data_IF_286137482028
#
_entry.id   IF_286137482028
#
_cell.length_a   1.000
_cell.length_b   1.000
_cell.length_c   1.000
_cell.angle_alpha   90.00
_cell.angle_beta   90.00
_cell.angle_gamma   90.00
#
_symmetry.space_group_name_H-M   'P 1'
#
loop_
_entity.id
_entity.type
_entity.pdbx_description
1 polymer ?
#
# COMPACT_ATOMS: atom_id res chain seq x y z
N UNK A 1 -15.19 -7.66 35.56
CA UNK A 1 -15.53 -6.96 34.80
C UNK A 1 -14.76 -5.45 34.23
N UNK A 2 -13.84 -5.93 33.12
CA UNK A 2 -13.07 -4.97 32.86
C UNK A 2 -13.64 -3.60 32.14
N UNK A 3 -12.87 -2.84 32.86
CA UNK A 3 -13.26 -1.29 32.50
C UNK A 3 -13.17 -1.23 30.46
N UNK A 4 -13.74 -0.90 30.22
CA UNK A 4 -13.98 -0.38 28.56
C UNK A 4 -13.41 0.85 28.56
N UNK A 5 -12.15 0.44 27.72
CA UNK A 5 -11.72 2.58 27.55
C UNK A 5 -12.97 3.41 27.13
N UNK A 6 -12.71 4.51 27.31
CA UNK A 6 -13.82 5.42 26.84
C UNK A 6 -13.30 5.51 25.37
N UNK A 7 -12.32 5.23 24.41
CA UNK A 7 -12.26 4.88 23.52
C UNK A 7 -12.86 4.15 22.62
N UNK A 8 -13.50 2.70 23.19
CA UNK A 8 -14.34 2.01 22.73
C UNK A 8 -15.35 2.17 22.74
N UNK A 9 -15.59 2.71 23.33
CA UNK A 9 -17.42 3.39 23.66
C UNK A 9 -17.72 4.25 22.21
N UNK A 10 -17.10 5.17 21.53
CA UNK A 10 -17.12 6.21 20.28
C UNK A 10 -16.70 5.19 19.39
N UNK A 11 -15.97 4.04 19.23
CA UNK A 11 -15.91 2.89 18.00
C UNK A 11 -17.15 2.64 17.54
N UNK A 12 -17.49 2.97 16.06
CA UNK A 12 -19.03 2.27 15.53
C UNK A 12 -19.08 1.46 14.55
N UNK A 13 -19.14 0.09 15.61
CA UNK A 13 -19.21 -1.28 14.78
C UNK A 13 -19.68 -1.37 13.46
N UNK A 14 -20.73 -1.13 13.45
CA UNK A 14 -21.78 -1.08 12.53
C UNK A 14 -20.84 0.08 11.30
N UNK A 15 -20.41 0.88 11.25
CA UNK A 15 -19.82 1.81 10.04
C UNK A 15 -18.90 0.59 10.20
N UNK A 16 -17.67 0.93 10.55
CA UNK A 16 -16.26 -0.31 10.50
C UNK A 16 -16.56 -1.59 9.53
N UNK A 17 -17.47 -1.97 10.20
CA UNK A 17 -18.13 -3.56 8.91
C UNK A 17 -18.75 -3.53 7.93
N UNK A 18 -19.29 -1.55 7.48
CA UNK A 18 -19.71 -1.18 6.52
C UNK A 18 -18.50 -0.61 5.46
N UNK A 19 -17.68 -0.03 6.05
CA UNK A 19 -16.15 0.07 5.40
C UNK A 19 -15.41 -1.11 4.93
N UNK A 20 -15.26 -2.38 5.89
CA UNK A 20 -14.68 -3.31 5.61
C UNK A 20 -15.01 -4.56 3.99
N UNK A 21 -16.70 -4.00 3.93
CA UNK A 21 -17.21 -4.78 2.70
C UNK A 21 -16.60 -3.89 1.58
N UNK A 22 -16.51 -2.80 1.77
CA UNK A 22 -16.28 -1.50 0.59
C UNK A 22 -14.75 -2.02 0.09
N UNK A 23 -13.74 -2.43 1.69
CA UNK A 23 -12.28 -2.82 1.30
C UNK A 23 -12.33 -4.20 0.80
N UNK A 24 -13.42 -5.21 0.93
CA UNK A 24 -12.97 -6.58 0.75
C UNK A 24 -12.95 -6.74 -1.07
N UNK A 25 -13.40 -5.79 -1.81
CA UNK A 25 -13.08 -5.67 -3.07
C UNK A 25 -11.69 -5.25 -3.38
N UNK A 26 -10.38 -6.29 -4.33
CA UNK A 26 -9.76 -6.01 -4.69
C UNK A 26 -9.47 -5.36 -6.27
N UNK A 27 -8.45 -5.11 -6.28
CA UNK A 27 -7.81 -4.66 -7.99
C UNK A 27 -8.12 -6.41 -8.50
N UNK A 28 -8.65 -6.31 -9.71
CA UNK A 28 -9.05 -7.30 -10.46
C UNK A 28 -10.58 -7.98 -10.03
N UNK A 29 -11.14 -7.82 -8.89
CA UNK A 29 -12.59 -8.76 -8.79
C UNK A 29 -13.66 -7.88 -9.58
N UNK A 30 -14.45 -8.19 -10.43
CA UNK A 30 -15.42 -7.92 -11.72
C UNK A 30 -16.81 -7.40 -10.61
N UNK A 31 -17.00 -8.49 -10.16
CA UNK A 31 -17.85 -8.59 -9.05
C UNK A 31 -18.32 -9.67 -7.94
N UNK A 32 -18.83 -9.54 -6.81
CA UNK A 32 -18.68 -10.17 -5.44
C UNK A 32 -19.98 -10.46 -5.13
N UNK A 33 -20.55 -12.22 -5.31
CA UNK A 33 -21.79 -12.68 -4.27
C UNK A 33 -21.55 -12.02 -2.63
N UNK A 34 -22.87 -12.23 -2.08
CA UNK A 34 -22.80 -12.16 -0.58
C UNK A 34 -22.20 -13.12 0.52
N UNK A 35 -21.93 -14.54 -0.60
CA UNK A 35 -21.41 -15.56 0.13
C UNK A 35 -19.68 -15.17 0.34
N UNK A 36 -19.25 -14.88 -0.90
CA UNK A 36 -17.78 -14.27 -1.30
C UNK A 36 -17.45 -12.60 0.08
N UNK A 37 -18.03 -11.71 -0.19
CA UNK A 37 -18.29 -10.57 0.56
C UNK A 37 -18.41 -11.36 2.27
N UNK A 38 -18.94 -12.13 2.49
CA UNK A 38 -19.54 -12.50 4.02
C UNK A 38 -17.88 -13.50 4.45
N UNK A 39 -17.40 -13.92 3.47
CA UNK A 39 -16.01 -15.19 3.86
C UNK A 39 -14.72 -14.22 4.09
N UNK A 40 -14.63 -13.03 3.22
CA UNK A 40 -13.56 -12.35 3.08
C UNK A 40 -13.36 -10.91 4.11
N UNK A 41 -14.65 -10.45 4.84
CA UNK A 41 -15.35 -9.97 5.96
C UNK A 41 -15.17 -10.44 7.61
N UNK A 42 -15.04 -12.46 7.33
CA UNK A 42 -15.72 -12.92 8.45
C UNK A 42 -16.78 -12.50 9.07
N UNK A 43 -17.88 -12.05 8.35
CA UNK A 43 -19.32 -11.38 8.75
C UNK A 43 -20.54 -12.59 8.32
N UNK A 44 -21.46 -12.99 9.35
CA UNK A 44 -22.32 -13.68 9.18
C UNK A 44 -23.29 -12.96 7.69
N UNK A 45 -23.54 -13.79 6.35
CA UNK A 45 -24.13 -13.62 5.57
C UNK A 45 -25.53 -12.75 5.79
N UNK A 46 -26.09 -12.78 6.53
CA UNK A 46 -27.32 -11.87 7.20
C UNK A 46 -26.96 -10.31 7.22
N UNK A 47 -25.37 -10.26 8.27
CA UNK A 47 -25.25 -9.21 8.09
C UNK A 47 -24.66 -7.98 6.69
N UNK A 48 -23.60 -8.78 6.03
CA UNK A 48 -23.29 -8.49 4.95
C UNK A 48 -24.37 -7.85 3.94
N UNK A 49 -25.89 -8.93 4.10
CA UNK A 49 -26.85 -8.75 3.02
C UNK A 49 -27.51 -7.12 3.66
N UNK A 50 -27.85 -6.53 5.18
CA UNK A 50 -28.06 -5.28 5.64
C UNK A 50 -26.98 -4.03 5.13
N UNK A 51 -25.44 -4.41 4.84
CA UNK A 51 -24.33 -3.56 4.87
C UNK A 51 -24.48 -3.24 3.58
N UNK A 52 -24.55 -4.18 2.31
CA UNK A 52 -24.68 -4.10 1.59
C UNK A 52 -25.80 -3.22 0.79
N UNK A 53 -26.56 -3.52 1.05
CA UNK A 53 -28.35 -2.84 0.80
C UNK A 53 -28.31 -1.16 1.41
N UNK A 54 -27.65 -1.20 2.33
CA UNK A 54 -27.44 0.26 2.68
C UNK A 54 -26.15 0.93 1.64
N UNK A 55 -25.57 0.22 1.66
CA UNK A 55 -24.32 0.37 0.57
C UNK A 55 -24.89 1.12 -0.89
N UNK A 56 -25.66 -0.13 -1.34
CA UNK A 56 -26.18 0.29 -2.74
C UNK A 56 -27.20 1.62 -2.58
N UNK A 57 -28.26 1.25 -1.53
CA UNK A 57 -28.57 3.05 -1.44
C UNK A 57 -28.46 4.13 -1.09
N UNK A 58 -26.65 4.27 -0.62
CA UNK A 58 -25.97 5.10 -0.76
C UNK A 58 -25.18 5.31 -1.96
N UNK A 59 -24.89 4.25 -3.01
CA UNK A 59 -24.20 4.66 -4.70
C UNK A 59 -23.16 4.43 -4.13
N UNK A 60 -22.53 3.44 -2.99
CA UNK A 60 -21.34 2.85 -2.84
C UNK A 60 -20.44 1.53 -3.55
N UNK A 61 -22.11 1.01 -3.72
CA UNK A 61 -21.81 -0.28 -4.43
C UNK A 61 -23.32 -0.42 -5.19
N UNK A 62 -23.49 -0.83 -6.39
CA UNK A 62 -23.92 -1.63 -7.43
C UNK A 62 -24.22 -2.39 -7.48
N UNK A 63 -25.60 -3.60 -7.67
CA UNK A 63 -25.68 -4.35 -7.60
C UNK A 63 -26.14 -5.05 -9.17
N UNK A 64 -25.51 -6.19 -9.77
CA UNK A 64 -25.80 -6.23 -11.23
C UNK A 64 -27.31 -7.42 -11.60
N UNK A 65 -27.26 -7.51 -12.20
CA UNK A 65 -28.71 -8.58 -12.66
C UNK A 65 -28.58 -10.47 -12.33
N UNK A 66 -27.42 -10.76 -11.88
CA UNK A 66 -27.17 -11.77 -10.75
C UNK A 66 -27.28 -11.67 -9.43
N UNK A 67 -27.47 -10.69 -9.20
CA UNK A 67 -27.65 -10.03 -7.52
C UNK A 67 -25.99 -10.05 -7.04
N UNK A 68 -25.06 -9.76 -7.70
CA UNK A 68 -23.76 -9.57 -7.70
C UNK A 68 -23.32 -8.13 -7.48
N UNK A 69 -22.36 -7.91 -6.19
CA UNK A 69 -21.93 -6.63 -5.86
C UNK A 69 -20.80 -5.90 -7.02
N UNK A 70 -20.64 -4.28 -6.92
CA UNK A 70 -19.30 -3.94 -7.23
C UNK A 70 -19.45 -2.87 -6.86
N UNK A 71 -18.49 -2.19 -7.03
CA UNK A 71 -17.79 -1.01 -6.30
C UNK A 71 -18.46 0.37 -7.35
N UNK A 72 -19.47 1.32 -6.99
CA UNK A 72 -20.46 2.30 -7.58
C UNK A 72 -19.36 3.83 -7.31
N UNK A 73 -20.21 4.60 -8.30
CA UNK A 73 -19.33 5.98 -8.50
C UNK A 73 -18.71 6.85 -7.22
N UNK A 74 -19.85 6.49 -6.49
CA UNK A 74 -19.20 7.55 -4.49
C UNK A 74 -17.95 6.98 -4.87
N UNK A 75 -17.71 5.81 -4.47
CA UNK A 75 -15.99 5.64 -3.66
C UNK A 75 -14.89 5.92 -4.61
N UNK A 76 -15.47 6.43 -6.16
CA UNK A 76 -14.13 6.78 -7.00
C UNK A 76 -14.50 8.50 -6.55
N UNK A 77 -15.32 8.99 -6.07
CA UNK A 77 -15.44 10.68 -5.16
C UNK A 77 -14.82 11.29 -4.21
N UNK A 78 -14.95 10.03 -3.15
CA UNK A 78 -13.84 9.44 -1.82
C UNK A 78 -12.18 9.45 -2.16
N UNK A 79 -11.78 8.59 -3.14
CA UNK A 79 -10.93 8.44 -3.77
C UNK A 79 -10.02 9.40 -4.43
N UNK A 80 -10.82 9.90 -4.98
CA UNK A 80 -10.15 11.54 -5.87
C UNK A 80 -10.04 12.61 -4.99
N UNK A 81 -11.24 13.04 -3.97
CA UNK A 81 -11.17 13.91 -2.92
C UNK A 81 -9.17 13.59 -1.93
N UNK A 82 -9.01 12.58 -1.29
CA UNK A 82 -8.08 11.93 -0.73
C UNK A 82 -6.63 12.48 -1.64
N UNK A 83 -6.80 12.02 -2.74
CA UNK A 83 -5.68 11.78 -3.85
C UNK A 83 -5.61 13.68 -4.11
N UNK A 84 -6.55 14.50 -4.34
CA UNK A 84 -6.01 15.92 -4.39
C UNK A 84 -5.56 16.72 -3.19
N UNK A 85 -5.46 15.91 -2.02
CA UNK A 85 -5.34 16.50 -0.98
C UNK A 85 -3.56 16.29 -0.57
N UNK A 86 -2.99 15.31 -1.44
CA UNK A 86 -1.30 15.29 -1.96
C UNK A 86 -0.70 16.14 -2.87
N UNK A 87 -0.90 17.34 -2.38
CA UNK A 87 0.19 17.85 -3.18
C UNK A 87 1.55 17.58 -3.94
N UNK A 88 2.29 16.87 -3.03
CA UNK A 88 3.56 15.90 -3.41
C UNK A 88 3.47 15.20 -4.42
N UNK A 89 1.95 14.45 -4.89
CA UNK A 89 1.88 13.84 -6.01
C UNK A 89 1.81 14.07 -7.05
N UNK A 90 1.39 15.96 -7.57
CA UNK A 90 1.05 16.15 -8.42
C UNK A 90 2.97 17.05 -8.88
N UNK A 91 3.58 17.02 -7.87
CA UNK A 91 4.70 17.60 -8.15
C UNK A 91 6.19 16.73 -8.37
N UNK A 92 5.54 15.07 -7.96
CA UNK A 92 6.31 14.07 -8.04
C UNK A 92 6.09 13.93 -9.75
N UNK A 93 4.70 13.81 -10.31
CA UNK A 93 4.07 12.61 -11.64
C UNK A 93 5.40 12.80 -12.32
N UNK A 94 5.55 14.56 -12.94
CA UNK A 94 6.83 14.25 -14.04
C UNK A 94 8.00 14.03 -13.76
N UNK A 95 8.77 14.47 -12.65
CA UNK A 95 9.78 13.39 -12.54
C UNK A 95 10.09 12.07 -12.09
N UNK A 96 9.28 11.18 -11.89
CA UNK A 96 8.86 9.46 -11.39
C UNK A 96 8.90 9.31 -12.95
N UNK A 97 7.96 9.89 -14.25
CA UNK A 97 7.48 9.15 -15.10
C UNK A 97 9.48 9.70 -16.27
N UNK A 98 9.98 11.17 -16.00
CA UNK A 98 11.18 10.48 -16.27
C UNK A 98 12.25 9.61 -16.38
N UNK A 99 12.08 9.11 -14.87
CA UNK A 99 12.62 8.35 -14.31
C UNK A 99 12.30 6.98 -14.56
N UNK A 100 10.85 6.61 -15.12
CA UNK A 100 10.40 5.09 -15.37
C UNK A 100 10.71 5.25 -16.82
N UNK A 101 11.19 6.62 -18.22
CA UNK A 101 11.07 6.10 -18.99
C UNK A 101 12.39 6.21 -18.80
N UNK A 102 13.78 6.51 -18.79
CA UNK A 102 15.18 6.68 -18.53
C UNK A 102 15.50 5.04 -17.98
N UNK A 103 14.78 4.55 -16.84
CA UNK A 103 15.49 2.89 -16.22
C UNK A 103 14.64 1.60 -17.03
N UNK A 104 13.30 2.77 -17.67
CA UNK A 104 12.75 1.09 -18.06
C UNK A 104 11.66 0.49 -17.21
N UNK A 105 11.80 0.72 -15.88
CA UNK A 105 11.22 0.46 -14.40
C UNK A 105 10.01 0.88 -14.22
N UNK A 106 8.85 0.59 -13.60
CA UNK A 106 8.11 1.48 -13.07
C UNK A 106 8.46 1.88 -11.73
N UNK A 107 8.26 3.05 -11.85
CA UNK A 107 8.29 4.30 -10.33
C UNK A 107 7.04 4.71 -9.69
N UNK A 108 7.18 4.32 -8.37
CA UNK A 108 5.66 4.54 -7.58
C UNK A 108 5.92 5.31 -6.26
N UNK A 109 5.01 6.26 -6.07
CA UNK A 109 4.89 7.19 -4.58
C UNK A 109 3.95 5.63 -4.09
N UNK A 110 3.77 6.26 -2.81
CA UNK A 110 3.17 5.38 -1.60
C UNK A 110 3.03 6.12 -0.41
N UNK A 111 1.82 6.27 0.86
CA UNK A 111 1.76 6.35 1.57
C UNK A 111 1.75 4.89 2.35
N UNK A 112 1.44 4.98 4.42
CA UNK A 112 1.34 4.35 4.98
C UNK A 112 -0.27 4.07 5.14
N UNK A 113 -0.57 2.94 5.12
CA UNK A 113 -2.45 2.55 5.71
C UNK A 113 -1.83 1.33 6.95
N UNK A 114 -1.60 1.51 8.06
CA UNK A 114 -1.76 0.75 8.85
C UNK A 114 -0.44 -0.56 8.84
N UNK A 115 -0.65 -1.99 8.31
CA UNK A 115 0.92 -2.83 8.00
C UNK A 115 1.02 -2.87 6.73
N UNK A 116 0.17 -1.55 5.67
CA UNK A 116 0.55 -1.52 4.40
C UNK A 116 0.46 -0.36 3.53
N UNK A 117 1.49 -0.04 2.62
CA UNK A 117 1.41 0.98 1.45
C UNK A 117 0.42 1.06 0.52
N UNK A 118 -0.18 2.24 0.28
CA UNK A 118 -1.47 2.37 -0.34
C UNK A 118 -0.51 2.87 -1.68
N UNK A 119 -0.63 2.90 -3.06
CA UNK A 119 -0.19 3.74 -4.32
C UNK A 119 -1.41 4.65 -4.69
N UNK A 120 -0.38 5.93 -4.53
CA UNK A 120 -0.85 7.40 -4.56
C UNK A 120 -0.86 7.86 -6.12
N UNK A 121 0.35 7.45 -6.85
CA UNK A 121 0.75 7.69 -8.07
C UNK A 121 2.00 6.34 -8.37
N UNK A 122 2.03 6.48 -9.77
CA UNK A 122 2.45 5.00 -10.40
C UNK A 122 2.88 5.64 -12.05
N UNK A 123 4.25 5.20 -12.53
CA UNK A 123 4.60 6.09 -13.80
C UNK A 123 4.96 4.70 -13.88
N UNK A 124 4.50 3.88 -14.51
CA UNK A 124 4.30 2.32 -15.62
C UNK A 124 5.69 2.31 -16.59
N UNK A 125 6.63 1.20 -16.42
CA UNK A 125 7.12 0.98 -17.34
C UNK A 125 6.56 0.12 -18.31
N UNK A 126 6.77 0.42 -19.81
CA UNK A 126 6.29 -0.50 -20.77
C UNK A 126 6.69 -2.29 -21.21
N UNK A 127 6.21 -2.52 -19.48
CA UNK A 127 6.58 -4.07 -19.60
C UNK A 127 5.42 -5.24 -19.65
N UNK A 128 5.54 -6.04 -20.57
CA UNK A 128 4.68 -7.06 -20.88
C UNK A 128 3.82 -7.78 -19.64
N UNK A 129 5.63 -8.16 -18.58
CA UNK A 129 5.56 -8.74 -17.57
C UNK A 129 5.45 -7.96 -15.95
N UNK A 130 4.58 -8.82 -15.13
CA UNK A 130 4.48 -8.18 -14.24
C UNK A 130 3.32 -7.73 -13.55
N UNK A 131 3.24 -7.95 -11.88
CA UNK A 131 2.16 -7.23 -11.08
C UNK A 131 1.64 -6.32 -11.77
N UNK A 132 0.41 -6.23 -12.30
CA UNK A 132 -0.02 -4.72 -12.47
C UNK A 132 -0.67 -3.73 -11.41
N UNK A 133 -0.05 -3.00 -10.45
CA UNK A 133 0.09 -2.36 -9.14
C UNK A 133 -0.40 -0.99 -10.14
N UNK A 134 -1.35 -0.47 -9.18
CA UNK A 134 -1.99 1.05 -10.15
C UNK A 134 -1.92 2.01 -8.86
N UNK A 135 -2.41 2.79 -8.62
CA UNK A 135 -3.50 3.94 -7.98
C UNK A 135 -4.15 3.28 -7.38
N UNK A 136 -4.19 3.49 -5.75
CA UNK A 136 -5.07 2.28 -5.31
C UNK A 136 -4.90 1.17 -4.56
N UNK A 137 -3.52 0.19 -5.06
CA UNK A 137 -3.09 -1.13 -4.74
C UNK A 137 -2.12 -1.02 -3.64
N UNK A 138 -2.62 -1.85 -2.85
CA UNK A 138 -1.76 -2.12 -1.68
C UNK A 138 -1.23 -2.85 -1.31
N UNK A 139 0.57 -2.94 -0.98
CA UNK A 139 1.47 -3.71 -1.01
C UNK A 139 1.99 -3.96 0.76
N UNK A 140 2.15 -5.37 1.12
CA UNK A 140 3.32 -4.83 2.50
C UNK A 140 3.88 -4.24 3.32
N UNK A 141 3.69 -3.42 4.06
CA UNK A 141 4.60 -3.14 4.64
C UNK A 141 6.16 -3.67 4.67
N UNK A 142 6.09 -4.75 5.17
CA UNK A 142 7.35 -5.42 6.05
C UNK A 142 7.88 -6.52 4.78
N UNK A 143 7.37 -6.84 3.25
CA UNK A 143 8.26 -7.46 2.47
C UNK A 143 8.71 -6.96 1.28
N UNK A 144 8.21 -5.52 1.38
CA UNK A 144 8.46 -4.46 0.17
C UNK A 144 9.03 -3.61 0.55
N UNK A 145 9.95 -3.04 -0.47
CA UNK A 145 11.38 -2.18 -0.52
C UNK A 145 10.31 -0.58 0.22
N UNK A 146 9.38 -0.24 -0.74
CA UNK A 146 8.44 1.10 -0.21
C UNK A 146 7.89 1.02 1.31
N UNK A 147 7.49 -0.30 1.59
CA UNK A 147 7.44 -0.28 3.04
C UNK A 147 8.21 -0.31 4.19
N UNK A 148 9.49 -0.80 4.12
CA UNK A 148 10.39 -1.01 4.59
C UNK A 148 11.48 0.47 4.25
N UNK A 149 11.12 1.48 3.44
CA UNK A 149 11.79 2.61 3.51
C UNK A 149 10.61 3.12 4.19
N UNK A 150 9.15 3.54 4.15
CA UNK A 150 8.27 3.94 5.04
C UNK A 150 8.86 3.48 6.67
N UNK A 151 8.76 2.42 6.77
CA UNK A 151 9.22 1.66 8.69
C UNK A 151 10.33 2.76 8.96
N UNK A 152 11.46 2.35 7.99
CA UNK A 152 12.82 2.87 8.43
C UNK A 152 12.94 4.44 9.06
N UNK A 153 11.81 5.26 8.88
CA UNK A 153 12.02 6.73 9.49
C UNK A 153 11.05 6.86 10.28
N UNK A 154 9.45 5.95 10.57
CA UNK A 154 8.80 6.05 11.67
C UNK A 154 9.87 6.36 13.00
N UNK A 155 9.00 7.08 13.69
CA UNK A 155 9.13 7.00 14.96
C UNK A 155 9.28 6.08 15.90
N UNK A 156 10.22 5.42 17.13
CA UNK A 156 10.14 4.34 17.41
C UNK A 156 8.39 3.80 18.18
N UNK A 157 8.26 5.11 18.48
CA UNK A 157 6.64 4.65 18.80
C UNK A 157 5.51 4.06 18.22
N UNK A 158 5.64 4.68 16.83
CA UNK A 158 4.86 3.98 15.79
C UNK A 158 5.42 2.88 15.52
N UNK A 159 6.41 2.74 15.24
CA UNK A 159 7.07 1.22 15.30
C UNK A 159 7.00 0.03 15.64
N UNK A 160 6.77 0.19 17.26
CA UNK A 160 6.51 -0.62 18.31
C UNK A 160 4.99 -0.92 18.28
N UNK A 161 3.83 0.25 17.74
CA UNK A 161 2.68 -0.14 17.80
C UNK A 161 2.11 -0.99 16.33
N UNK A 162 3.81 -1.33 15.29
CA UNK A 162 3.32 -2.13 14.44
C UNK A 162 3.65 -3.30 14.67
N UNK A 163 4.16 -3.72 15.52
CA UNK A 163 4.58 -5.43 15.70
C UNK A 163 3.67 -5.90 15.95
N UNK A 164 2.86 -5.45 16.85
CA UNK A 164 1.48 -6.71 17.28
C UNK A 164 0.66 -7.30 15.80
N UNK A 165 -0.10 -5.75 15.29
CA UNK A 165 -0.46 -6.35 14.32
C UNK A 165 0.69 -6.90 12.82
N UNK A 166 1.80 -6.94 12.79
CA UNK A 166 2.32 -7.32 11.68
C UNK A 166 2.70 -8.80 12.41
N UNK A 167 2.65 -8.64 13.75
CA UNK A 167 2.69 -10.39 14.48
C UNK A 167 1.62 -11.01 14.03
N UNK A 168 0.59 -10.91 14.01
CA UNK A 168 -0.83 -11.43 13.69
C UNK A 168 -1.13 -11.48 12.44
N UNK A 169 -0.27 -11.03 11.41
CA UNK A 169 -0.88 -10.86 10.16
C UNK A 169 0.14 -12.08 9.38
N UNK A 170 1.78 -12.00 10.00
CA UNK A 170 2.83 -13.17 9.62
C UNK A 170 2.52 -14.38 10.31
N UNK A 171 2.15 -14.50 11.54
CA UNK A 171 1.92 -15.45 12.41
C UNK A 171 3.44 -16.12 12.41
N UNK A 172 3.51 -17.31 12.27
CA UNK A 172 4.85 -18.09 12.96
C UNK A 172 6.29 -17.35 12.20
N UNK A 173 5.57 -17.06 10.19
CA UNK A 173 6.80 -16.30 9.60
C UNK A 173 7.18 -14.70 10.18
N UNK A 174 6.40 -14.37 11.38
CA UNK A 174 7.10 -12.81 11.67
C UNK A 174 8.07 -12.45 12.37
N UNK A 175 8.86 -13.37 13.15
CA UNK A 175 10.54 -13.56 13.67
C UNK A 175 11.61 -13.71 12.51
N UNK A 176 11.37 -13.52 11.58
CA UNK A 176 12.14 -13.84 10.46
C UNK A 176 11.84 -12.71 9.69
N UNK A 177 10.89 -12.11 9.27
CA UNK A 177 10.27 -11.07 8.45
C UNK A 177 10.86 -9.80 9.55
N UNK A 178 10.29 -9.48 10.46
CA UNK A 178 10.67 -8.74 11.48
C UNK A 178 12.50 -7.88 11.72
N UNK A 179 12.99 -9.60 11.79
CA UNK A 179 14.84 -9.32 11.18
C UNK A 179 15.55 -8.49 10.41
N UNK A 180 14.74 -9.24 9.21
CA UNK A 180 14.59 -8.36 7.72
C UNK A 180 14.46 -6.75 7.81
N UNK A 181 13.31 -6.77 8.32
CA UNK A 181 12.66 -5.29 8.22
C UNK A 181 13.76 -4.59 9.14
N UNK A 182 14.30 -4.48 10.45
CA UNK A 182 15.40 -4.37 11.04
C UNK A 182 16.63 -3.78 10.56
N UNK A 183 16.90 -4.81 9.60
CA UNK A 183 18.17 -5.60 9.33
C UNK A 183 18.32 -4.18 8.00
N UNK A 184 16.88 -3.82 7.43
CA UNK A 184 16.64 -2.98 5.95
C UNK A 184 16.52 -1.51 7.07
N UNK A 185 16.29 -1.14 8.11
CA UNK A 185 16.08 -0.37 8.45
C UNK A 185 17.56 0.42 8.83
N UNK A 186 18.60 -0.51 9.63
CA UNK A 186 19.88 -0.50 10.23
C UNK A 186 20.60 0.12 8.31
N UNK A 187 20.48 -0.79 7.17
CA UNK A 187 21.12 -0.45 6.09
C UNK A 187 20.26 0.47 5.86
N UNK A 188 19.28 1.62 5.80
CA UNK A 188 18.83 2.58 5.07
C UNK A 188 19.87 3.77 5.50
N UNK A 189 20.06 3.46 7.17
CA UNK A 189 21.09 4.57 7.78
C UNK A 189 22.46 4.85 7.34
N UNK A 190 22.72 3.51 6.65
CA UNK A 190 23.83 3.56 5.69
C UNK A 190 23.91 3.67 4.45
N UNK A 191 23.06 3.45 3.87
CA UNK A 191 22.96 3.71 2.40
C UNK A 191 21.91 4.41 1.71
N UNK A 192 20.99 5.03 2.46
CA UNK A 192 19.92 6.04 2.26
C UNK A 192 19.01 5.43 0.89
N UNK A 193 18.64 4.45 1.04
CA UNK A 193 17.61 3.27 0.60
C UNK A 193 17.36 2.09 0.99
N UNK A 194 16.17 1.38 0.93
CA UNK A 194 15.78 0.18 1.31
C UNK A 194 16.10 -0.70 -0.12
N UNK A 195 15.37 -2.14 0.43
CA UNK A 195 15.24 -3.12 -0.80
C UNK A 195 14.40 -4.14 -0.63
N UNK A 196 14.11 -4.57 -1.36
CA UNK A 196 13.54 -6.06 -1.23
C UNK A 196 13.58 -6.80 -2.51
N UNK A 197 14.31 -8.06 -3.08
CA UNK A 197 14.56 -8.71 -4.17
C UNK A 197 14.17 -9.75 -4.02
N UNK A 198 12.79 -9.72 -4.96
CA UNK A 198 12.03 -11.04 -4.42
C UNK A 198 11.29 -11.75 -3.34
N UNK A 199 11.39 -10.46 -2.25
CA UNK A 199 11.02 -11.03 -0.85
C UNK A 199 9.10 -10.57 -1.37
N UNK A 200 8.46 -9.88 -1.46
CA UNK A 200 7.32 -9.49 -1.59
C UNK A 200 6.54 -10.85 -3.27
N UNK A 201 7.35 -10.36 -3.88
CA UNK A 201 6.84 -11.73 -5.50
C UNK A 201 8.19 -12.19 -6.07
N UNK A 202 8.60 -12.93 -6.10
CA UNK A 202 9.58 -13.82 -6.65
C UNK A 202 10.54 -13.61 -7.67
N UNK A 203 9.25 -12.62 -8.85
CA UNK A 203 9.87 -12.12 -9.94
C UNK A 203 9.87 -10.68 -9.80
N UNK A 204 10.09 -9.86 -8.92
CA UNK A 204 10.77 -8.40 -8.63
C UNK A 204 11.29 -8.22 -8.03
N UNK A 205 12.10 -6.90 -8.48
CA UNK A 205 13.35 -6.84 -7.20
C UNK A 205 12.57 -5.28 -7.39
N UNK A 206 12.78 -4.54 -6.47
CA UNK A 206 12.84 -2.54 -6.08
C UNK A 206 13.91 -2.00 -4.83
N UNK A 207 13.61 -0.87 -4.99
CA UNK A 207 14.36 0.07 -4.49
C UNK A 207 13.50 0.67 -3.71
N UNK A 208 13.24 1.56 -2.68
CA UNK A 208 13.07 2.70 -2.18
C UNK A 208 13.58 3.09 -1.74
N UNK A 209 12.94 4.73 -1.13
CA UNK A 209 13.46 6.42 -0.40
C UNK A 209 12.39 6.84 0.56
N UNK A 210 12.16 7.08 1.11
CA UNK A 210 11.45 7.89 2.05
C UNK A 210 11.53 9.58 1.87
N UNK A 211 10.47 9.77 1.39
CA UNK A 211 10.50 11.81 0.85
C UNK A 211 10.62 12.49 2.71
N UNK A 212 11.80 12.93 2.98
CA UNK A 212 11.41 13.70 4.47
C UNK A 212 10.71 14.71 4.13
N UNK A 213 10.51 15.20 5.17
CA UNK A 213 9.28 16.66 5.71
C UNK A 213 8.02 16.61 4.68
N UNK A 214 7.71 14.83 3.63
CA UNK A 214 6.09 15.21 3.42
C UNK A 214 4.79 15.20 4.22
N UNK A 215 3.53 15.30 4.14
CA UNK A 215 2.84 15.14 5.24
C UNK A 215 1.60 14.70 3.95
N UNK A 216 1.45 13.99 4.16
CA UNK A 216 1.38 12.13 5.19
C UNK A 216 3.23 12.11 4.68
N UNK A 217 3.58 10.70 5.79
CA UNK A 217 4.98 10.57 5.17
C UNK A 217 4.48 9.71 4.01
N UNK A 218 5.66 10.20 2.73
CA UNK A 218 5.41 9.03 1.37
C UNK A 218 7.00 8.53 0.93
N UNK A 219 6.98 7.87 0.47
CA UNK A 219 7.96 6.79 0.14
C UNK A 219 7.65 6.88 -1.57
N UNK A 220 9.19 6.99 -2.56
CA UNK A 220 9.25 6.54 -3.80
C UNK A 220 9.84 5.88 -3.98
N UNK A 221 9.34 4.19 -4.69
CA UNK A 221 10.26 3.37 -5.21
C UNK A 221 10.43 3.35 -6.89
N UNK A 222 11.29 2.59 -7.25
CA UNK A 222 11.34 1.95 -8.42
C UNK A 222 11.50 0.41 -8.09
N UNK A 223 10.65 -0.13 -9.02
CA UNK A 223 10.66 -1.51 -9.14
C UNK A 223 10.57 -2.12 -10.44
N UNK A 224 10.89 -3.66 -11.05
CA UNK A 224 10.82 -4.30 -12.03
C UNK A 224 10.97 -5.99 -12.22
N UNK A 225 11.33 -6.44 -13.25
CA UNK A 225 11.35 -7.84 -13.23
C UNK A 225 12.80 -8.31 -12.44
N UNK A 226 12.89 -9.24 -11.96
CA UNK A 226 14.14 -9.55 -11.07
C UNK A 226 15.49 -9.80 -12.10
N UNK A 227 14.96 -10.91 -13.38
CA UNK A 227 15.75 -11.12 -14.45
C UNK A 227 16.52 -10.17 -15.10
N UNK A 228 15.83 -8.71 -15.46
CA UNK A 228 16.75 -7.35 -15.82
C UNK A 228 17.68 -6.86 -14.98
N UNK A 229 17.97 -6.70 -13.72
CA UNK A 229 19.24 -6.38 -13.24
C UNK A 229 19.69 -6.95 -11.71
N UNK A 230 20.42 -7.80 -11.60
CA UNK A 230 21.17 -8.34 -10.65
C UNK A 230 21.25 -7.00 -9.52
N UNK A 231 20.53 -7.78 -7.85
CA UNK A 231 20.70 -6.90 -6.94
C UNK A 231 21.99 -6.15 -6.98
N UNK A 232 23.08 -6.51 -7.15
CA UNK A 232 24.42 -5.67 -7.37
C UNK A 232 23.86 -4.09 -8.53
N UNK A 233 23.51 -4.51 -9.14
CA UNK A 233 23.15 -3.13 -10.24
C UNK A 233 22.07 -2.81 -9.77
N UNK A 234 20.93 -3.41 -8.78
CA UNK A 234 19.80 -2.84 -8.85
C UNK A 234 20.31 -1.41 -7.26
N UNK A 235 20.54 -1.65 -6.83
CA UNK A 235 22.46 -0.82 -5.78
C UNK A 235 22.76 0.16 -6.24
N UNK A 236 23.97 -0.15 -7.30
CA UNK A 236 24.60 0.73 -7.63
C UNK A 236 24.34 1.66 -8.76
N UNK A 237 23.07 0.90 -10.20
CA UNK A 237 22.44 1.95 -11.10
C UNK A 237 21.23 2.43 -10.41
N UNK A 238 20.28 2.22 -10.30
CA UNK A 238 19.24 2.58 -9.83
C UNK A 238 18.90 3.15 -8.56
N UNK A 239 19.14 2.41 -7.46
CA UNK A 239 18.78 3.23 -5.78
C UNK A 239 19.82 4.52 -6.26
N UNK A 240 20.89 5.16 -6.93
CA UNK A 240 21.23 6.49 -6.55
C UNK A 240 19.98 7.27 -7.32
N UNK A 241 19.82 6.88 -8.43
CA UNK A 241 18.57 7.65 -9.16
C UNK A 241 17.22 7.93 -8.28
N UNK A 242 16.91 6.92 -7.52
CA UNK A 242 15.61 7.17 -6.30
C UNK A 242 15.67 7.60 -5.73
N UNK A 243 17.24 7.94 -5.16
CA UNK A 243 17.96 8.59 -4.26
C UNK A 243 17.97 9.98 -4.25
N UNK A 244 18.37 10.42 -5.37
CA UNK A 244 18.39 11.83 -6.31
C UNK A 244 16.84 12.18 -5.84
N UNK A 245 15.99 11.20 -6.82
CA UNK A 245 14.70 12.18 -7.23
C UNK A 245 14.04 12.18 -5.72
N UNK A 246 14.27 11.38 -4.48
CA UNK A 246 13.65 11.65 -3.11
C UNK A 246 13.94 12.79 -2.33
N UNK A 247 15.47 13.32 -2.70
CA UNK A 247 15.76 14.46 -2.35
C UNK A 247 15.19 15.26 -3.18
N UNK A 248 15.07 15.49 -4.24
CA UNK A 248 14.70 16.61 -5.24
C UNK A 248 12.80 16.44 -4.96
N UNK A 249 12.46 15.84 -3.87
CA UNK A 249 10.83 16.12 -3.49
C UNK A 249 10.99 16.24 -2.18
N UNK A 250 12.48 16.27 -1.77
CA UNK A 250 11.88 16.81 -0.34
C UNK A 250 12.39 18.27 0.31
N UNK A 251 12.71 18.69 -0.69
CA UNK A 251 13.37 20.42 -0.68
C UNK A 251 12.30 21.34 -0.73
N UNK A 252 10.87 21.27 -1.11
CA UNK A 252 9.91 22.52 -0.79
C UNK A 252 8.94 21.44 0.16
#
# INVERSE_FOLDING_TARGET
MSEMSDTDRLFVTALARGLDVLAAFKAGDRTLGNTELAQRCHLPKSTVSRLTYTLCQLGYLSQDEAGKYHPAPAVLTLGFAALAGLDLRERAREPMRRLSQETGLSVTLGVRQGTRVVYVETCRAPTRVGIRLEVGSSVPLATTAIGRALYSVLPVSEQSGLESPLAEEYGPRWPILAARLYAERAAFQAKGFCASYGEFEPDIHAVAVPIMGSSPLMAINCSGPAYRLTPIRWAEEIAPKVVALAAHLSVE
#
